data_IF_643284958065
#
_entry.id   IF_643284958065
#
_cell.length_a   1.000
_cell.length_b   1.000
_cell.length_c   1.000
_cell.angle_alpha   90.00
_cell.angle_beta   90.00
_cell.angle_gamma   90.00
#
_symmetry.space_group_name_H-M   'P 1'
#
loop_
_entity.id
_entity.type
_entity.pdbx_description
1 polymer ?
#
# COMPACT_ATOMS: atom_id res chain seq x y z
N UNK A 1 -7.45 -3.47 -3.64
CA UNK A 1 -8.83 -3.06 -2.78
C UNK A 1 -9.34 -4.60 -2.63
N UNK A 2 -8.57 -4.65 -0.86
CA UNK A 2 -9.54 -5.87 0.14
C UNK A 2 -10.93 -5.92 0.14
N UNK A 3 -11.51 -6.64 -0.43
CA UNK A 3 -12.74 -6.64 -0.24
C UNK A 3 -13.71 -7.39 0.56
N UNK A 4 -13.54 -7.66 1.87
CA UNK A 4 -13.63 -8.26 2.81
C UNK A 4 -15.23 -8.91 2.74
N UNK A 5 -16.35 -7.99 2.75
CA UNK A 5 -17.44 -8.71 2.63
C UNK A 5 -18.24 -9.16 1.19
N UNK A 6 -17.33 -9.28 0.11
CA UNK A 6 -17.94 -10.07 -1.22
C UNK A 6 -17.29 -11.30 -1.54
N UNK A 7 -16.26 -11.25 -0.65
CA UNK A 7 -14.99 -12.63 -1.48
C UNK A 7 -14.94 -14.02 0.15
N UNK A 8 -14.81 -13.42 1.21
CA UNK A 8 -15.01 -13.99 2.48
C UNK A 8 -15.97 -14.26 3.26
N UNK A 9 -16.00 -15.34 3.81
CA UNK A 9 -16.86 -15.20 5.60
C UNK A 9 -16.14 -14.89 6.83
N UNK A 10 -16.54 -14.16 7.74
CA UNK A 10 -15.29 -13.95 8.78
C UNK A 10 -14.90 -14.94 9.62
N UNK A 11 -15.06 -16.15 9.48
CA UNK A 11 -14.59 -17.70 10.17
C UNK A 11 -12.92 -17.38 9.01
N UNK A 12 -12.79 -17.37 8.11
CA UNK A 12 -11.93 -17.50 6.81
C UNK A 12 -10.56 -16.41 6.70
N UNK A 13 -10.92 -15.31 8.07
CA UNK A 13 -9.98 -14.07 8.11
C UNK A 13 -9.50 -14.56 9.28
N UNK A 14 -8.12 -14.32 9.69
CA UNK A 14 -7.21 -14.53 10.19
C UNK A 14 -7.03 -12.86 10.93
N UNK A 15 -6.57 -12.40 12.29
CA UNK A 15 -6.03 -11.42 12.67
C UNK A 15 -4.95 -11.38 13.59
N UNK A 16 -4.09 -10.68 13.77
CA UNK A 16 -3.12 -10.82 15.03
C UNK A 16 -2.64 -9.24 15.23
N UNK A 17 -2.32 -9.61 16.33
CA UNK A 17 -1.55 -7.98 17.19
C UNK A 17 -0.46 -8.70 17.37
N UNK A 18 0.81 -8.07 16.30
CA UNK A 18 1.82 -8.07 16.77
C UNK A 18 3.19 -7.16 17.44
N UNK A 19 3.74 -7.53 18.51
CA UNK A 19 4.62 -7.24 19.22
C UNK A 19 6.16 -7.10 18.71
N UNK A 20 6.13 -8.45 18.56
CA UNK A 20 8.23 -8.75 17.92
C UNK A 20 7.79 -9.94 17.44
N UNK A 21 8.97 -10.80 16.41
CA UNK A 21 8.95 -11.67 15.61
C UNK A 21 8.32 -13.06 16.58
N UNK A 22 8.07 -12.91 17.63
CA UNK A 22 7.82 -13.98 19.17
C UNK A 22 6.52 -13.82 19.02
N UNK A 23 6.05 -12.79 19.43
CA UNK A 23 5.35 -12.20 20.18
C UNK A 23 4.41 -11.64 19.85
N UNK A 24 2.99 -12.54 19.25
CA UNK A 24 1.62 -12.03 18.88
C UNK A 24 0.16 -12.33 19.77
N UNK A 25 -0.83 -11.64 19.64
CA UNK A 25 -2.03 -11.67 20.11
C UNK A 25 -2.95 -12.37 18.96
N UNK A 26 -3.76 -13.58 19.09
CA UNK A 26 -4.93 -14.02 17.80
C UNK A 26 -6.41 -12.91 18.24
N UNK A 27 -6.76 -12.45 17.11
CA UNK A 27 -7.72 -11.49 17.30
C UNK A 27 -9.13 -12.98 17.65
N UNK A 28 -9.98 -12.34 17.90
CA UNK A 28 -11.30 -13.13 18.47
C UNK A 28 -12.51 -12.49 17.69
N UNK A 29 -13.51 -13.01 17.89
CA UNK A 29 -14.72 -12.21 17.45
C UNK A 29 -14.59 -11.38 15.93
N UNK A 30 -13.80 -12.21 15.18
CA UNK A 30 -13.63 -11.19 13.64
C UNK A 30 -15.07 -11.47 13.46
N UNK A 31 -15.72 -9.89 12.96
CA UNK A 31 -16.83 -9.44 12.28
C UNK A 31 -16.62 -8.52 11.01
N UNK A 32 -17.40 -8.78 10.06
CA UNK A 32 -16.95 -8.01 8.52
C UNK A 32 -18.06 -6.91 8.73
N UNK A 33 -17.94 -5.85 8.45
CA UNK A 33 -18.82 -4.91 8.72
C UNK A 33 -19.22 -4.00 7.47
N UNK A 34 -18.39 -4.02 6.60
CA UNK A 34 -18.25 -3.68 5.35
C UNK A 34 -17.19 -3.90 4.40
N UNK A 35 -17.15 -3.71 3.10
CA UNK A 35 -15.89 -4.01 2.15
C UNK A 35 -14.53 -3.41 2.46
N UNK A 36 -14.71 -2.78 3.64
CA UNK A 36 -13.34 -2.29 3.77
C UNK A 36 -13.02 -1.98 5.35
N UNK A 37 -14.01 -2.20 6.14
CA UNK A 37 -14.25 -1.94 7.45
C UNK A 37 -14.29 -3.55 8.51
N UNK A 38 -13.11 -3.69 9.59
CA UNK A 38 -13.22 -5.17 10.00
C UNK A 38 -13.31 -4.55 11.53
N UNK A 39 -13.89 -5.57 12.11
CA UNK A 39 -13.89 -5.44 13.90
C UNK A 39 -12.98 -6.85 14.34
N UNK A 40 -12.50 -6.44 15.42
CA UNK A 40 -11.80 -7.84 15.63
C UNK A 40 -11.56 -7.47 17.51
N UNK A 41 -11.85 -8.56 18.52
CA UNK A 41 -11.27 -8.41 19.64
C UNK A 41 -10.11 -8.51 20.11
N UNK A 42 -9.68 -8.49 20.93
CA UNK A 42 -7.98 -9.12 21.70
C UNK A 42 -8.17 -8.50 22.81
N UNK A 43 -8.06 -9.76 23.48
CA UNK A 43 -7.11 -9.91 25.28
C UNK A 43 -6.25 -9.74 25.49
N UNK A 44 -5.43 -8.65 25.89
CA UNK A 44 -4.66 -8.01 26.38
C UNK A 44 -3.86 -8.30 27.23
N UNK A 45 -2.40 -8.89 27.32
CA UNK A 45 -1.92 -9.58 28.54
C UNK A 45 -1.76 -8.50 29.24
N UNK A 46 -1.78 -9.05 31.20
CA UNK A 46 -1.21 -7.92 31.92
C UNK A 46 0.06 -6.90 31.73
N UNK A 47 0.76 -7.66 31.13
CA UNK A 47 2.45 -6.86 31.18
C UNK A 47 2.80 -7.33 29.62
N UNK A 48 3.66 -6.07 29.50
CA UNK A 48 4.43 -6.61 28.04
C UNK A 48 5.47 -7.23 28.20
N UNK A 49 5.88 -8.12 27.13
CA UNK A 49 6.80 -9.07 26.72
C UNK A 49 8.47 -8.42 27.67
N UNK A 50 8.49 -7.44 27.50
CA UNK A 50 9.89 -6.52 27.62
C UNK A 50 9.46 -5.40 29.13
N UNK A 51 8.42 -5.59 29.98
CA UNK A 51 8.11 -5.04 30.96
C UNK A 51 8.11 -3.47 30.21
N UNK A 52 7.98 -2.99 29.48
CA UNK A 52 7.93 -1.30 28.60
C UNK A 52 6.56 -1.02 28.93
N UNK A 53 6.28 0.12 29.07
CA UNK A 53 5.02 0.75 29.90
C UNK A 53 4.57 1.34 28.40
N UNK A 54 4.91 1.23 27.00
CA UNK A 54 3.77 1.35 26.02
C UNK A 54 4.99 0.18 24.74
N UNK A 55 3.76 0.64 23.76
CA UNK A 55 4.39 -0.88 23.08
C UNK A 55 3.19 -0.13 21.43
N UNK A 56 3.90 -0.10 20.39
CA UNK A 56 3.02 -0.12 19.02
C UNK A 56 2.99 -1.43 18.65
N UNK A 57 2.04 -1.61 18.39
CA UNK A 57 1.70 -3.07 17.87
C UNK A 57 1.13 -3.03 16.37
N UNK A 58 1.81 -4.12 15.64
CA UNK A 58 1.47 -3.96 14.42
C UNK A 58 -0.09 -5.30 13.93
N UNK A 59 -0.58 -4.39 13.33
CA UNK A 59 -2.07 -5.61 12.78
C UNK A 59 -1.27 -6.37 11.40
N UNK A 60 -1.93 -7.58 11.58
CA UNK A 60 -1.75 -8.52 10.46
C UNK A 60 -2.87 -9.05 10.55
N UNK A 61 -3.50 -8.99 9.16
CA UNK A 61 -4.87 -9.36 8.50
C UNK A 61 -4.22 -10.69 7.25
N UNK A 62 -4.56 -11.73 7.75
CA UNK A 62 -4.66 -12.33 6.71
C UNK A 62 -6.13 -13.05 5.62
N UNK A 63 -6.12 -12.52 4.84
CA UNK A 63 -7.15 -12.81 4.44
C UNK A 63 -7.14 -14.06 2.94
N UNK A 64 -8.03 -14.78 2.84
CA UNK A 64 -7.56 -16.13 2.16
C UNK A 64 -7.26 -15.94 0.55
N UNK A 65 -7.86 -14.51 0.04
CA UNK A 65 -7.68 -14.52 -1.48
C UNK A 65 -6.64 -13.42 -1.47
N UNK A 66 -6.68 -12.49 -0.96
CA UNK A 66 -6.08 -11.42 -1.03
C UNK A 66 -4.56 -11.32 -0.57
N UNK A 67 -4.17 -12.50 0.54
CA UNK A 67 -2.91 -12.18 1.07
C UNK A 67 -2.90 -11.94 2.49
N UNK A 68 -1.78 -11.55 2.94
CA UNK A 68 -1.39 -11.22 4.47
C UNK A 68 -1.33 -9.52 4.14
N UNK A 69 -2.05 -8.80 4.71
CA UNK A 69 -1.85 -7.17 4.96
C UNK A 69 -0.95 -7.08 6.42
N UNK A 70 0.24 -6.05 6.29
CA UNK A 70 0.66 -5.79 7.83
C UNK A 70 0.43 -4.10 7.81
N UNK A 71 -0.33 -4.04 8.67
CA UNK A 71 -0.05 -2.36 8.92
C UNK A 71 0.85 -2.40 10.33
N UNK A 72 2.01 -1.49 9.72
CA UNK A 72 2.74 -0.99 10.98
C UNK A 72 2.40 -0.26 12.31
N UNK A 73 2.55 -0.10 13.55
CA UNK A 73 2.02 0.61 14.44
C UNK A 73 0.89 1.04 14.79
N UNK A 74 -0.38 -0.23 14.24
CA UNK A 74 -1.01 0.11 13.88
C UNK A 74 -2.00 0.36 15.24
N UNK A 75 -1.78 -0.18 16.57
CA UNK A 75 -2.78 0.13 17.79
C UNK A 75 -0.96 0.48 18.51
N UNK A 76 -1.35 1.08 19.43
CA UNK A 76 -0.44 1.88 20.58
C UNK A 76 -1.22 1.73 21.99
N UNK A 77 -0.69 0.67 22.54
CA UNK A 77 -0.72 -0.09 23.99
C UNK A 77 0.58 0.77 24.95
N UNK A 78 -0.75 1.30 25.78
CA UNK A 78 0.06 1.92 27.00
C UNK A 78 -0.63 1.09 28.26
N UNK A 79 0.27 0.47 28.94
CA UNK A 79 0.45 -0.20 30.41
C UNK A 79 -0.27 0.59 31.27
N UNK A 80 -1.57 0.40 32.50
CA UNK A 80 -1.90 0.73 33.66
C UNK A 80 -0.87 0.01 34.15
N UNK A 81 -0.54 0.29 35.61
CA UNK A 81 0.08 -0.38 36.43
C UNK A 81 -1.05 -0.85 37.33
N UNK A 82 -2.49 -0.70 37.19
CA UNK A 82 -3.20 -0.54 38.01
C UNK A 82 -4.31 -1.98 37.29
N UNK A 83 -4.45 -2.28 36.18
CA UNK A 83 -4.80 -3.29 35.35
C UNK A 83 -4.68 -4.38 35.58
N UNK A 84 -6.07 -5.09 36.15
CA UNK A 84 -6.41 -7.04 36.74
C UNK A 84 -6.37 -7.28 35.59
N UNK A 85 -5.64 -7.50 34.31
CA UNK A 85 -6.12 -7.96 33.09
C UNK A 85 -5.86 -9.47 33.30
N UNK A 86 -6.09 -10.03 31.98
CA UNK A 86 -5.88 -12.07 32.34
C UNK A 86 -4.47 -12.17 32.52
N UNK A 87 -3.94 -12.73 32.89
CA UNK A 87 -2.61 -13.34 32.95
C UNK A 87 -2.24 -14.40 31.66
N UNK A 88 -2.54 -13.82 30.33
CA UNK A 88 -2.57 -14.48 28.90
C UNK A 88 -0.93 -14.40 28.32
N UNK A 89 -0.51 -15.81 28.24
CA UNK A 89 0.87 -15.55 26.99
C UNK A 89 0.88 -14.74 26.17
N UNK A 90 1.66 -14.05 25.68
CA UNK A 90 1.68 -13.04 24.38
C UNK A 90 1.36 -13.73 22.93
N UNK A 91 2.56 -15.51 23.26
CA UNK A 91 2.31 -16.21 22.00
C UNK A 91 1.11 -17.25 22.22
N UNK A 92 0.24 -16.61 22.78
CA UNK A 92 -0.98 -17.65 22.35
C UNK A 92 -1.99 -18.20 21.26
N UNK A 93 -1.00 -17.60 20.56
CA UNK A 93 -1.66 -17.37 19.18
C UNK A 93 -0.24 -17.23 18.05
N UNK A 94 0.46 -18.17 17.80
CA UNK A 94 1.36 -18.34 17.08
C UNK A 94 1.37 -17.87 15.50
N UNK A 95 1.81 -16.71 14.62
CA UNK A 95 1.68 -16.40 13.30
C UNK A 95 2.12 -17.60 12.63
N UNK A 96 1.52 -18.29 12.22
CA UNK A 96 1.52 -19.53 11.56
C UNK A 96 0.63 -19.90 10.12
N UNK A 97 1.23 -20.50 9.40
CA UNK A 97 0.12 -20.58 8.21
C UNK A 97 -0.37 -19.62 7.48
N UNK A 98 0.78 -18.07 6.98
CA UNK A 98 -0.01 -17.47 6.23
C UNK A 98 -0.20 -17.75 4.74
N UNK A 99 -1.42 -17.01 4.56
CA UNK A 99 -1.72 -17.11 2.92
C UNK A 99 -0.70 -16.42 2.25
N UNK A 100 0.11 -17.27 1.67
CA UNK A 100 0.96 -16.88 0.65
C UNK A 100 0.22 -16.57 -0.73
N UNK A 101 -0.05 -14.96 -1.48
CA UNK A 101 -0.09 -14.77 -2.38
C UNK A 101 1.09 -14.91 -3.44
N UNK A 102 1.08 -15.73 -4.61
CA UNK A 102 1.92 -16.38 -5.36
C UNK A 102 2.08 -14.81 -6.23
N UNK A 103 0.70 -14.21 -6.61
CA UNK A 103 0.56 -12.91 -7.28
C UNK A 103 1.74 -11.80 -6.92
N UNK A 104 2.54 -11.12 -7.33
CA UNK A 104 3.31 -9.91 -7.12
C UNK A 104 2.11 -8.66 -6.65
N UNK A 105 1.80 -8.64 -5.09
CA UNK A 105 0.80 -7.38 -4.23
C UNK A 105 2.05 -6.86 -3.57
N UNK A 106 1.08 -5.38 -3.56
CA UNK A 106 1.81 -4.01 -2.66
C UNK A 106 1.58 -4.10 -1.63
N UNK A 107 2.62 -4.47 -0.29
CA UNK A 107 1.55 -3.89 0.95
C UNK A 107 0.45 -2.76 1.22
N UNK A 108 -0.40 -2.67 1.80
CA UNK A 108 -1.69 -1.75 1.99
C UNK A 108 -0.99 -0.78 2.67
N UNK A 109 -0.15 0.53 1.90
CA UNK A 109 0.06 1.72 2.80
C UNK A 109 -0.50 2.95 2.20
N UNK A 110 -1.14 3.75 2.47
CA UNK A 110 -1.73 5.01 1.98
C UNK A 110 -0.88 5.68 1.61
N UNK A 111 0.72 5.67 1.88
CA UNK A 111 1.62 6.47 1.43
C UNK A 111 2.26 5.85 0.05
N UNK A 112 1.92 4.22 0.16
CA UNK A 112 2.41 3.92 -1.32
C UNK A 112 1.43 3.88 -2.25
N UNK A 113 0.30 4.41 -1.90
CA UNK A 113 -0.66 4.18 -2.67
C UNK A 113 -0.32 5.15 -3.72
N UNK A 114 -0.12 6.69 -3.46
CA UNK A 114 0.09 8.03 -3.86
C UNK A 114 1.50 8.02 -4.45
N UNK A 115 2.28 7.30 -4.06
CA UNK A 115 3.78 6.77 -4.58
C UNK A 115 4.10 6.16 -5.98
N UNK A 116 2.99 4.78 -5.76
CA UNK A 116 2.53 3.82 -6.83
C UNK A 116 2.02 4.88 -8.13
N UNK A 117 0.71 5.51 -7.65
CA UNK A 117 0.36 6.43 -8.60
C UNK A 117 1.37 7.60 -9.61
N UNK A 118 1.99 7.88 -8.92
CA UNK A 118 3.58 8.99 -9.31
C UNK A 118 4.18 8.33 -10.17
N UNK A 119 4.66 7.06 -9.90
CA UNK A 119 5.70 6.27 -10.47
C UNK A 119 4.81 5.92 -11.72
N UNK A 120 3.63 5.38 -11.67
CA UNK A 120 3.30 4.71 -12.84
C UNK A 120 2.87 5.35 -13.99
N UNK A 121 2.30 6.88 -13.03
CA UNK A 121 1.62 7.77 -14.18
C UNK A 121 2.22 9.11 -14.51
N UNK A 122 2.79 9.64 -13.85
CA UNK A 122 3.61 11.03 -13.97
C UNK A 122 5.30 10.82 -14.18
N UNK A 123 5.82 9.64 -14.12
CA UNK A 123 6.91 9.53 -14.34
C UNK A 123 6.95 9.74 -15.91
N UNK A 124 5.81 8.13 -16.28
CA UNK A 124 6.45 7.83 -17.98
C UNK A 124 5.69 9.08 -18.93
N UNK A 125 4.93 9.55 -18.26
CA UNK A 125 4.21 11.15 -18.97
C UNK A 125 5.71 11.94 -19.57
N UNK A 126 6.11 12.43 -18.12
CA UNK A 126 7.28 13.18 -18.20
C UNK A 126 8.30 12.87 -19.18
N UNK A 127 8.40 11.18 -19.04
CA UNK A 127 9.92 11.17 -20.44
C UNK A 127 9.21 11.18 -21.73
N UNK A 128 7.64 10.60 -21.74
CA UNK A 128 7.41 10.86 -22.52
C UNK A 128 7.20 12.47 -23.19
N UNK A 129 6.95 13.31 -22.67
CA UNK A 129 7.20 14.53 -23.23
C UNK A 129 8.13 15.10 -23.07
N UNK A 130 9.18 14.80 -22.42
CA UNK A 130 10.77 15.30 -22.75
C UNK A 130 11.39 14.68 -24.14
N UNK A 131 10.85 13.27 -24.62
CA UNK A 131 11.01 12.67 -25.53
C UNK A 131 10.53 13.57 -27.36
N UNK A 132 9.49 13.99 -26.97
CA UNK A 132 8.50 14.56 -28.16
C UNK A 132 9.15 16.07 -27.91
N UNK A 133 9.54 16.32 -26.90
CA UNK A 133 10.40 17.76 -27.38
C UNK A 133 11.31 17.55 -28.08
N UNK A 134 12.36 16.68 -27.36
CA UNK A 134 13.76 16.46 -27.89
C UNK A 134 13.61 16.22 -29.83
N UNK A 135 12.18 15.20 -30.65
CA UNK A 135 11.99 15.33 -31.67
C UNK A 135 11.28 16.62 -32.11
N UNK A 136 10.62 17.35 -31.50
CA UNK A 136 10.50 18.44 -32.29
C UNK A 136 11.26 19.27 -32.37
N UNK A 137 12.57 19.52 -31.84
CA UNK A 137 13.69 20.16 -31.49
C UNK A 137 14.49 19.91 -32.86
N UNK A 138 14.97 18.54 -32.99
CA UNK A 138 15.37 18.06 -33.72
C UNK A 138 14.74 18.22 -35.57
N UNK A 139 13.46 17.92 -35.37
CA UNK A 139 12.60 18.68 -36.55
C UNK A 139 12.77 19.90 -36.85
N UNK A 140 12.36 21.12 -35.93
CA UNK A 140 12.59 22.47 -36.47
C UNK A 140 14.36 22.36 -36.47
N UNK A 141 15.25 22.22 -36.08
CA UNK A 141 16.54 22.25 -36.51
C UNK A 141 16.76 21.86 -38.10
N UNK A 142 16.41 20.72 -38.60
CA UNK A 142 16.25 20.74 -40.19
C UNK A 142 15.63 21.15 -40.92
N UNK A 143 14.36 22.07 -40.49
CA UNK A 143 13.83 22.42 -41.13
C UNK A 143 14.44 24.31 -41.75
N UNK A 144 15.09 24.41 -40.13
CA UNK A 144 16.40 25.65 -40.24
C UNK A 144 17.22 25.44 -41.23
N UNK A 145 17.75 24.17 -41.54
CA UNK A 145 19.19 23.82 -42.13
C UNK A 145 18.29 23.26 -44.00
N UNK A 146 17.11 22.99 -43.90
CA UNK A 146 16.36 22.75 -45.07
C UNK A 146 14.99 23.01 -45.21
N UNK A 147 14.52 23.82 -45.68
CA UNK A 147 13.03 24.02 -45.17
C UNK A 147 11.95 23.55 -45.82
N UNK A 148 11.66 22.67 -45.52
CA UNK A 148 10.96 21.74 -46.31
C UNK A 148 9.50 21.77 -45.13
N UNK A 149 8.37 22.10 -45.80
CA UNK A 149 7.15 22.17 -45.15
C UNK A 149 6.67 20.81 -43.86
N UNK A 150 7.14 20.04 -44.81
CA UNK A 150 6.98 18.27 -43.73
C UNK A 150 7.60 18.67 -42.51
N UNK A 151 8.88 18.95 -42.44
CA UNK A 151 9.86 19.06 -41.35
C UNK A 151 9.37 20.10 -40.12
N UNK A 152 8.95 21.05 -40.51
CA UNK A 152 7.83 22.03 -39.98
C UNK A 152 6.41 21.53 -39.01
N UNK A 153 5.48 20.69 -40.14
CA UNK A 153 4.12 19.91 -39.40
C UNK A 153 4.59 18.84 -38.71
N UNK A 154 5.68 18.17 -38.95
CA UNK A 154 6.41 17.36 -38.33
C UNK A 154 7.12 18.08 -36.39
N UNK A 155 7.64 19.14 -36.88
CA UNK A 155 8.16 19.86 -35.54
C UNK A 155 6.79 20.02 -34.13
N UNK A 156 5.89 20.53 -35.21
CA UNK A 156 5.00 20.96 -34.88
C UNK A 156 4.08 19.94 -33.71
N UNK A 157 3.50 18.91 -34.78
CA UNK A 157 2.78 17.90 -33.97
C UNK A 157 3.45 16.97 -32.72
N UNK A 158 5.10 16.71 -33.03
CA UNK A 158 5.81 16.77 -31.82
C UNK A 158 5.64 17.23 -30.36
N UNK A 159 5.20 18.43 -30.71
CA UNK A 159 5.62 19.79 -29.84
C UNK A 159 4.03 19.83 -29.33
N UNK A 160 2.87 19.53 -30.09
CA UNK A 160 1.43 19.95 -29.66
C UNK A 160 0.66 18.34 -28.90
N UNK A 161 1.86 17.40 -29.06
CA UNK A 161 1.23 15.80 -28.36
C UNK A 161 2.37 16.07 -27.01
N UNK A 162 3.71 16.64 -26.96
CA UNK A 162 4.38 16.40 -25.90
C UNK A 162 3.59 17.24 -25.03
N UNK A 163 3.22 18.57 -25.17
CA UNK A 163 1.95 19.38 -23.95
C UNK A 163 1.02 18.42 -23.72
N UNK A 164 0.56 18.11 -24.76
CA UNK A 164 -0.38 17.00 -24.14
C UNK A 164 -0.33 16.15 -22.84
N UNK A 165 0.59 15.16 -23.22
CA UNK A 165 1.51 14.22 -21.82
C UNK A 165 1.48 15.01 -20.86
N UNK A 166 2.48 16.59 -20.69
CA UNK A 166 2.73 17.05 -20.06
C UNK A 166 1.61 17.52 -19.46
N UNK A 167 0.29 17.91 -19.76
CA UNK A 167 -1.17 18.17 -19.35
C UNK A 167 -1.49 17.09 -18.40
N UNK A 168 -1.39 15.43 -19.00
CA UNK A 168 -2.13 14.61 -18.33
C UNK A 168 -1.11 14.38 -17.24
N UNK A 169 0.36 14.73 -16.85
CA UNK A 169 1.43 14.21 -16.20
C UNK A 169 1.13 15.46 -15.06
N UNK A 170 0.03 16.51 -15.06
CA UNK A 170 0.17 17.47 -13.76
C UNK A 170 -1.19 17.13 -13.48
N UNK A 171 -2.18 15.98 -13.59
CA UNK A 171 -3.19 15.50 -12.92
C UNK A 171 -2.89 14.37 -11.89
#
# INVERSE_FOLDING_TARGET
>A
YNSFYTRSEAGDLRVWLQYDSVNALGGKNIRIIDDTTLECSFRLPRTLPDGQKRAALNAIIDHPFDGVSLLPGAVEVTQDTNYAGADLPWTAAPIENLTIKSDFSFPYRNILYESIRNTYFHVPMWFSLLFLFVASVVYSVRYLSNPVLENDRRAMAYAETGLLYGGMGLV
#
